data_IF_265109328284
#
_entry.id   IF_265109328284
#
_cell.length_a   1.000
_cell.length_b   1.000
_cell.length_c   1.000
_cell.angle_alpha   90.00
_cell.angle_beta   90.00
_cell.angle_gamma   90.00
#
_symmetry.space_group_name_H-M   'P 1'
#
loop_
_entity.id
_entity.type
_entity.pdbx_description
1 polymer ?
2 non-polymer ?
3 non-polymer ?
4 non-polymer ?
5 non-polymer ?
6 water ?
#
# COMPACT_ATOMS: atom_id res chain seq x y z
N UNK A 4 -18.95 5.44 -26.67
CA UNK A 4 -19.45 6.12 -25.47
C UNK A 4 -18.40 6.11 -24.35
N UNK A 5 -17.43 5.21 -24.45
CA UNK A 5 -16.60 4.89 -23.29
C UNK A 5 -15.20 4.52 -23.75
N UNK A 6 -14.25 4.64 -22.83
CA UNK A 6 -12.85 4.40 -23.17
C UNK A 6 -12.55 2.90 -23.28
N UNK A 7 -13.18 2.05 -22.48
CA UNK A 7 -13.00 0.60 -22.60
C UNK A 7 -13.93 0.03 -23.66
N UNK A 8 -13.39 -0.80 -24.55
CA UNK A 8 -14.27 -1.43 -25.52
C UNK A 8 -15.09 -2.57 -24.93
N UNK A 9 -14.66 -3.15 -23.82
CA UNK A 9 -15.48 -4.08 -23.07
C UNK A 9 -15.00 -4.08 -21.62
N UNK A 10 -15.90 -4.48 -20.72
CA UNK A 10 -15.65 -4.40 -19.29
C UNK A 10 -15.03 -5.70 -18.79
N UNK A 11 -13.82 -5.95 -19.28
CA UNK A 11 -13.04 -7.13 -18.94
C UNK A 11 -11.59 -6.75 -18.80
N UNK A 12 -10.82 -7.67 -18.23
CA UNK A 12 -9.37 -7.48 -18.15
C UNK A 12 -8.78 -7.27 -19.53
N UNK A 13 -9.30 -7.99 -20.55
CA UNK A 13 -8.81 -7.79 -21.91
C UNK A 13 -9.11 -6.39 -22.42
N UNK A 14 -10.30 -5.87 -22.11
CA UNK A 14 -10.59 -4.50 -22.48
C UNK A 14 -9.63 -3.52 -21.82
N UNK A 15 -9.30 -3.76 -20.55
CA UNK A 15 -8.37 -2.87 -19.86
C UNK A 15 -7.00 -2.94 -20.50
N UNK A 16 -6.53 -4.15 -20.79
CA UNK A 16 -5.22 -4.28 -21.44
C UNK A 16 -5.17 -3.57 -22.79
N UNK A 17 -6.23 -3.71 -23.60
CA UNK A 17 -6.26 -3.01 -24.88
C UNK A 17 -6.23 -1.50 -24.66
N UNK A 18 -6.97 -1.03 -23.67
CA UNK A 18 -6.94 0.39 -23.37
C UNK A 18 -5.55 0.83 -22.94
N UNK A 19 -4.89 0.04 -22.09
CA UNK A 19 -3.58 0.40 -21.58
C UNK A 19 -2.57 0.55 -22.72
N UNK A 20 -2.66 -0.30 -23.72
CA UNK A 20 -1.69 -0.19 -24.80
C UNK A 20 -2.12 0.77 -25.90
N UNK A 21 -3.31 1.37 -25.79
CA UNK A 21 -3.72 2.44 -26.69
C UNK A 21 -3.03 3.74 -26.33
N UNK A 22 -3.04 4.68 -27.28
CA UNK A 22 -2.38 5.95 -27.04
C UNK A 22 -3.12 6.78 -25.99
N UNK A 23 -4.36 6.43 -25.67
CA UNK A 23 -5.13 7.21 -24.71
C UNK A 23 -4.69 7.01 -23.27
N UNK A 24 -3.96 5.94 -22.98
CA UNK A 24 -3.64 5.59 -21.60
C UNK A 24 -2.15 5.82 -21.41
N UNK A 25 -1.81 6.91 -20.75
CA UNK A 25 -0.42 7.27 -20.49
C UNK A 25 -0.06 7.31 -19.01
N UNK A 26 -1.02 7.57 -18.13
CA UNK A 26 -0.74 7.79 -16.71
C UNK A 26 -1.64 6.92 -15.84
N UNK A 27 -1.03 6.02 -15.08
CA UNK A 27 -1.72 5.05 -14.25
C UNK A 27 -1.47 5.40 -12.78
N UNK A 28 -2.55 5.45 -11.99
CA UNK A 28 -2.44 5.56 -10.53
C UNK A 28 -2.82 4.22 -9.94
N UNK A 29 -1.95 3.67 -9.09
CA UNK A 29 -2.29 2.48 -8.33
C UNK A 29 -2.72 2.88 -6.92
N UNK A 30 -3.79 2.24 -6.43
CA UNK A 30 -4.22 2.31 -5.04
C UNK A 30 -4.13 0.91 -4.49
N UNK A 31 -3.30 0.70 -3.45
CA UNK A 31 -3.04 -0.65 -2.98
C UNK A 31 -3.21 -0.74 -1.47
N UNK A 32 -3.58 -1.95 -1.01
CA UNK A 32 -3.77 -2.27 0.38
C UNK A 32 -3.15 -3.58 0.78
N UNK A 33 -3.59 -4.12 1.93
CA UNK A 33 -2.89 -5.26 2.53
C UNK A 33 -2.93 -6.49 1.65
N UNK A 34 -3.91 -6.58 0.75
CA UNK A 34 -4.03 -7.75 -0.10
C UNK A 34 -2.85 -7.96 -1.04
N UNK A 35 -2.04 -6.92 -1.28
CA UNK A 35 -0.89 -7.09 -2.17
C UNK A 35 0.33 -7.58 -1.42
N UNK A 36 0.27 -7.72 -0.10
CA UNK A 36 1.44 -8.15 0.66
C UNK A 36 1.23 -9.44 1.42
N UNK A 37 0.02 -10.00 1.43
CA UNK A 37 -0.20 -11.25 2.15
C UNK A 37 0.62 -12.40 1.54
N UNK A 38 0.77 -12.44 0.22
CA UNK A 38 1.56 -13.52 -0.35
C UNK A 38 3.04 -13.38 -0.05
N UNK A 39 3.46 -12.20 0.44
CA UNK A 39 4.83 -11.97 0.87
C UNK A 39 5.07 -12.41 2.31
N UNK A 40 4.03 -12.86 2.98
CA UNK A 40 4.13 -13.26 4.36
C UNK A 40 3.78 -12.17 5.34
N UNK A 41 3.31 -11.03 4.88
CA UNK A 41 2.92 -9.91 5.75
C UNK A 41 1.41 -10.05 5.98
N UNK A 42 0.96 -10.41 7.18
CA UNK A 42 -0.48 -10.52 7.43
C UNK A 42 -1.18 -9.18 7.29
N UNK A 43 -2.47 -9.25 6.95
CA UNK A 43 -3.35 -8.09 6.95
C UNK A 43 -3.79 -7.89 8.39
N UNK A 44 -3.13 -6.97 9.10
CA UNK A 44 -3.43 -6.81 10.52
C UNK A 44 -4.74 -6.04 10.73
N UNK A 45 -5.60 -6.04 9.71
CA UNK A 45 -6.98 -5.59 9.83
C UNK A 45 -7.97 -6.71 9.57
N UNK A 46 -7.52 -7.84 9.00
CA UNK A 46 -8.33 -9.05 8.86
C UNK A 46 -8.33 -9.83 10.17
N UNK A 47 -9.49 -10.29 10.62
CA UNK A 47 -9.56 -10.98 11.91
C UNK A 47 -8.81 -12.30 11.93
N UNK A 48 -8.63 -12.95 10.77
CA UNK A 48 -7.98 -14.26 10.73
C UNK A 48 -6.54 -14.21 11.23
N UNK A 49 -5.87 -13.07 11.03
CA UNK A 49 -4.52 -12.89 11.57
C UNK A 49 -4.54 -12.84 13.09
N UNK A 50 -5.64 -12.36 13.68
CA UNK A 50 -5.80 -12.40 15.11
C UNK A 50 -4.88 -11.48 15.88
N UNK A 51 -4.53 -10.32 15.30
CA UNK A 51 -3.68 -9.37 16.01
C UNK A 51 -4.28 -8.96 17.34
N UNK A 52 -5.54 -8.50 17.33
CA UNK A 52 -6.14 -7.94 18.53
C UNK A 52 -6.33 -8.98 19.63
N UNK A 53 -6.31 -10.27 19.29
CA UNK A 53 -6.56 -11.32 20.26
C UNK A 53 -5.35 -11.58 21.14
N UNK A 54 -4.16 -11.66 20.55
CA UNK A 54 -2.96 -12.00 21.31
C UNK A 54 -2.45 -10.85 22.18
N UNK A 55 -3.03 -9.64 22.04
CA UNK A 55 -2.49 -8.45 22.69
C UNK A 55 -2.77 -8.38 24.18
N UNK A 56 -2.70 -9.51 24.88
CA UNK A 56 -2.87 -9.50 26.33
C UNK A 56 -1.55 -9.46 27.09
N UNK A 57 -0.47 -9.98 26.49
CA UNK A 57 0.84 -9.97 27.11
C UNK A 57 1.39 -8.57 27.32
N UNK A 58 0.79 -7.54 26.71
CA UNK A 58 1.29 -6.18 26.77
C UNK A 58 0.58 -5.31 27.80
N UNK A 59 -0.51 -5.80 28.39
CA UNK A 59 -1.11 -5.20 29.58
C UNK A 59 -1.57 -3.76 29.29
N UNK A 60 -2.55 -3.64 28.30
CA UNK A 60 -3.04 -2.40 27.73
C UNK A 60 -4.33 -1.95 28.42
N UNK A 61 -4.54 -0.63 28.57
CA UNK A 61 -5.84 -0.15 29.11
C UNK A 61 -7.01 -0.45 28.19
N UNK A 62 -6.80 -0.43 26.89
CA UNK A 62 -7.77 -0.86 25.90
C UNK A 62 -7.01 -1.29 24.66
N UNK A 63 -7.59 -2.17 23.84
CA UNK A 63 -6.78 -2.81 22.78
C UNK A 63 -6.15 -1.84 21.79
N UNK A 64 -6.84 -0.74 21.46
CA UNK A 64 -6.36 0.16 20.43
C UNK A 64 -5.30 1.14 20.92
N UNK A 65 -5.08 1.21 22.24
CA UNK A 65 -4.12 2.17 22.79
C UNK A 65 -2.72 1.89 22.30
N UNK A 66 -2.40 0.63 21.97
CA UNK A 66 -1.07 0.30 21.46
C UNK A 66 -0.86 0.81 20.05
N UNK A 67 -1.90 1.29 19.38
CA UNK A 67 -1.78 1.88 18.06
C UNK A 67 -2.01 3.39 18.08
N UNK A 68 -2.14 3.99 19.27
CA UNK A 68 -2.50 5.39 19.43
C UNK A 68 -1.28 6.21 19.83
N UNK A 69 -1.25 7.48 19.40
CA UNK A 69 -0.04 8.30 19.49
C UNK A 69 0.22 8.77 20.92
N UNK A 70 -0.81 9.19 21.65
CA UNK A 70 -0.58 9.72 23.00
C UNK A 70 -0.12 8.61 23.94
N UNK A 71 -0.82 7.46 23.92
CA UNK A 71 -0.36 6.33 24.70
C UNK A 71 1.07 5.96 24.33
N UNK A 72 1.37 5.93 23.03
CA UNK A 72 2.71 5.58 22.58
C UNK A 72 3.75 6.52 23.16
N UNK A 73 3.48 7.83 23.12
CA UNK A 73 4.47 8.77 23.64
C UNK A 73 4.63 8.63 25.15
N UNK A 74 3.57 8.25 25.87
CA UNK A 74 3.71 7.99 27.31
C UNK A 74 4.29 6.61 27.61
N UNK A 75 3.98 5.63 26.78
CA UNK A 75 4.32 4.23 27.07
C UNK A 75 4.62 3.56 25.74
N UNK A 76 5.84 3.75 25.22
CA UNK A 76 6.16 3.16 23.92
C UNK A 76 6.55 1.70 23.96
N UNK A 77 6.84 1.15 25.15
CA UNK A 77 7.32 -0.22 25.27
C UNK A 77 6.35 -1.24 24.66
N UNK A 78 5.04 -1.17 24.91
CA UNK A 78 4.15 -2.18 24.29
C UNK A 78 4.25 -2.18 22.78
N UNK A 79 4.21 -1.00 22.15
CA UNK A 79 4.33 -0.94 20.70
C UNK A 79 5.60 -1.64 20.20
N UNK A 80 6.73 -1.39 20.85
CA UNK A 80 7.99 -1.93 20.34
C UNK A 80 8.14 -3.43 20.62
N UNK A 81 7.56 -3.91 21.72
CA UNK A 81 7.51 -5.35 21.95
C UNK A 81 6.66 -6.04 20.89
N UNK A 82 5.50 -5.46 20.59
CA UNK A 82 4.66 -5.98 19.53
C UNK A 82 5.37 -5.93 18.19
N UNK A 83 6.16 -4.87 17.96
CA UNK A 83 6.89 -4.75 16.70
C UNK A 83 7.94 -5.85 16.57
N UNK A 84 8.54 -6.27 17.69
CA UNK A 84 9.44 -7.41 17.64
C UNK A 84 8.66 -8.67 17.29
N UNK A 85 7.53 -8.88 17.95
CA UNK A 85 6.71 -10.08 17.71
C UNK A 85 6.29 -10.18 16.24
N UNK A 86 5.90 -9.06 15.62
CA UNK A 86 5.36 -9.05 14.27
C UNK A 86 6.40 -8.76 13.20
N UNK A 87 7.68 -8.62 13.56
CA UNK A 87 8.69 -8.26 12.56
C UNK A 87 8.79 -9.34 11.50
N UNK A 88 8.80 -8.98 10.21
CA UNK A 88 8.79 -10.01 9.16
C UNK A 88 10.08 -10.82 9.16
N UNK A 89 9.96 -12.08 8.74
CA UNK A 89 11.16 -12.88 8.61
C UNK A 89 11.97 -12.56 7.37
N UNK A 90 11.33 -11.92 6.39
CA UNK A 90 11.97 -11.57 5.14
C UNK A 90 11.17 -10.44 4.53
N UNK A 91 11.84 -9.62 3.72
CA UNK A 91 11.19 -8.53 2.99
C UNK A 91 11.29 -8.82 1.49
N UNK A 92 10.33 -9.59 0.99
CA UNK A 92 10.37 -10.07 -0.39
C UNK A 92 9.08 -9.62 -1.05
N UNK A 93 9.09 -8.54 -1.81
CA UNK A 93 7.86 -8.04 -2.42
C UNK A 93 7.25 -9.06 -3.37
N UNK A 94 5.99 -8.85 -3.68
CA UNK A 94 5.21 -9.81 -4.46
C UNK A 94 5.24 -9.49 -5.96
N UNK A 95 4.68 -10.43 -6.73
CA UNK A 95 4.46 -10.20 -8.15
C UNK A 95 3.72 -8.89 -8.36
N UNK A 96 2.77 -8.57 -7.49
CA UNK A 96 2.03 -7.31 -7.59
C UNK A 96 2.97 -6.11 -7.45
N UNK A 97 3.82 -6.12 -6.43
CA UNK A 97 4.76 -5.01 -6.26
C UNK A 97 5.64 -4.85 -7.49
N UNK A 98 6.14 -5.96 -8.02
CA UNK A 98 7.02 -5.84 -9.18
C UNK A 98 6.25 -5.47 -10.44
N UNK A 99 4.95 -5.80 -10.51
CA UNK A 99 4.14 -5.29 -11.60
C UNK A 99 4.11 -3.78 -11.58
N UNK A 100 4.00 -3.19 -10.38
CA UNK A 100 4.08 -1.73 -10.29
C UNK A 100 5.46 -1.22 -10.68
N UNK A 101 6.52 -1.94 -10.31
CA UNK A 101 7.84 -1.53 -10.77
C UNK A 101 7.94 -1.59 -12.30
N UNK A 102 7.30 -2.59 -12.93
CA UNK A 102 7.26 -2.67 -14.38
C UNK A 102 6.48 -1.49 -14.97
N UNK A 103 5.37 -1.11 -14.34
CA UNK A 103 4.68 0.11 -14.76
C UNK A 103 5.62 1.31 -14.73
N UNK A 104 6.40 1.42 -13.67
CA UNK A 104 7.37 2.52 -13.58
C UNK A 104 8.38 2.45 -14.72
N UNK A 105 8.90 1.25 -14.97
CA UNK A 105 9.92 1.06 -16.00
C UNK A 105 9.38 1.39 -17.39
N UNK A 106 8.11 1.09 -17.64
CA UNK A 106 7.48 1.33 -18.93
C UNK A 106 7.02 2.78 -19.09
N UNK A 107 7.24 3.63 -18.10
CA UNK A 107 6.83 5.03 -18.17
C UNK A 107 5.36 5.27 -18.00
N UNK A 108 4.63 4.35 -17.35
CA UNK A 108 3.19 4.44 -17.18
C UNK A 108 2.77 4.82 -15.77
N UNK A 109 3.66 4.81 -14.79
CA UNK A 109 3.25 4.97 -13.39
C UNK A 109 3.27 6.44 -12.99
N UNK A 110 2.09 7.02 -12.77
CA UNK A 110 2.01 8.36 -12.21
C UNK A 110 2.24 8.35 -10.70
N UNK A 111 1.59 7.44 -9.98
CA UNK A 111 1.74 7.43 -8.54
C UNK A 111 1.18 6.12 -8.01
N UNK A 112 1.77 5.64 -6.93
CA UNK A 112 1.18 4.53 -6.18
C UNK A 112 0.80 5.08 -4.81
N UNK A 113 -0.49 5.07 -4.51
CA UNK A 113 -1.00 5.40 -3.18
C UNK A 113 -1.16 4.09 -2.43
N UNK A 114 -0.47 3.95 -1.29
CA UNK A 114 -0.53 2.70 -0.54
C UNK A 114 -1.03 2.93 0.87
N UNK A 115 -1.82 1.98 1.36
CA UNK A 115 -2.21 1.92 2.76
C UNK A 115 -1.22 1.15 3.61
N UNK A 116 -0.26 0.49 3.00
CA UNK A 116 0.61 -0.43 3.73
C UNK A 116 1.79 0.32 4.34
N UNK A 117 2.26 -0.18 5.49
CA UNK A 117 3.44 0.35 6.17
C UNK A 117 4.63 -0.59 6.03
N UNK A 118 4.50 -1.66 5.24
CA UNK A 118 5.47 -2.74 5.28
C UNK A 118 6.73 -2.52 4.45
N UNK A 119 6.83 -1.40 3.71
CA UNK A 119 7.99 -0.94 2.95
C UNK A 119 8.18 -1.70 1.64
N UNK A 120 7.32 -2.67 1.30
CA UNK A 120 7.65 -3.52 0.16
C UNK A 120 7.62 -2.75 -1.16
N UNK A 121 6.83 -1.68 -1.27
CA UNK A 121 6.90 -0.84 -2.48
C UNK A 121 8.31 -0.32 -2.73
N UNK A 122 8.98 0.11 -1.65
CA UNK A 122 10.33 0.67 -1.80
C UNK A 122 11.32 -0.43 -2.16
N UNK A 123 11.20 -1.59 -1.52
CA UNK A 123 12.13 -2.67 -1.82
C UNK A 123 11.96 -3.14 -3.25
N UNK A 124 10.73 -3.09 -3.76
CA UNK A 124 10.44 -3.44 -5.14
C UNK A 124 10.92 -2.41 -6.14
N UNK A 125 11.40 -1.25 -5.70
CA UNK A 125 12.01 -0.29 -6.59
C UNK A 125 11.16 0.93 -6.91
N UNK A 126 10.05 1.16 -6.22
CA UNK A 126 9.36 2.43 -6.35
C UNK A 126 10.09 3.47 -5.51
N UNK A 127 10.25 4.68 -6.06
CA UNK A 127 11.00 5.71 -5.36
C UNK A 127 10.04 6.59 -4.56
N UNK A 128 10.62 7.37 -3.64
CA UNK A 128 9.79 8.23 -2.81
C UNK A 128 8.84 9.07 -3.66
N UNK A 129 9.31 9.57 -4.80
CA UNK A 129 8.46 10.44 -5.62
C UNK A 129 7.29 9.66 -6.21
N UNK A 130 7.44 8.35 -6.41
CA UNK A 130 6.38 7.51 -6.96
C UNK A 130 5.29 7.19 -5.96
N UNK A 131 5.51 7.45 -4.67
CA UNK A 131 4.74 6.84 -3.60
C UNK A 131 4.03 7.90 -2.77
N UNK A 132 2.78 7.61 -2.40
CA UNK A 132 2.11 8.30 -1.31
C UNK A 132 1.81 7.21 -0.28
N UNK A 133 2.58 7.19 0.80
CA UNK A 133 2.35 6.22 1.87
C UNK A 133 1.34 6.84 2.82
N UNK A 134 0.06 6.61 2.50
CA UNK A 134 -1.03 7.34 3.12
C UNK A 134 -1.10 7.08 4.61
N UNK A 135 -0.68 5.90 5.06
CA UNK A 135 -0.68 5.57 6.47
C UNK A 135 0.74 5.53 7.07
N UNK A 136 1.70 6.11 6.37
CA UNK A 136 3.09 6.10 6.81
C UNK A 136 3.80 4.81 6.47
N UNK A 137 4.94 4.60 7.13
CA UNK A 137 5.79 3.46 6.80
C UNK A 137 6.78 3.20 7.93
N UNK A 138 7.22 1.95 8.03
CA UNK A 138 8.36 1.58 8.87
C UNK A 138 9.70 1.97 8.25
N UNK A 139 9.71 2.41 7.00
CA UNK A 139 10.96 2.51 6.24
C UNK A 139 11.92 3.48 6.89
N UNK A 140 11.40 4.59 7.40
CA UNK A 140 12.19 5.58 8.11
C UNK A 140 11.52 5.88 9.44
N UNK A 141 12.32 6.35 10.39
CA UNK A 141 11.85 6.72 11.71
C UNK A 141 12.45 8.07 12.06
N UNK A 142 11.80 8.80 12.94
CA UNK A 142 12.34 10.10 13.37
C UNK A 142 12.27 10.26 14.87
N UNK A 143 13.32 10.86 15.41
CA UNK A 143 13.26 11.50 16.71
C UNK A 143 12.00 12.33 16.83
N UNK A 144 11.28 12.16 17.95
CA UNK A 144 10.02 12.88 18.10
C UNK A 144 10.19 14.34 18.53
N UNK A 145 11.38 14.76 18.95
CA UNK A 145 11.55 16.14 19.39
C UNK A 145 11.54 17.07 18.18
N UNK A 146 10.66 18.08 18.20
CA UNK A 146 10.44 18.92 17.03
C UNK A 146 11.71 19.68 16.65
N UNK A 147 12.55 19.98 17.62
CA UNK A 147 13.77 20.75 17.35
C UNK A 147 14.92 19.88 16.86
N UNK A 148 14.70 18.57 16.74
CA UNK A 148 15.77 17.66 16.32
C UNK A 148 15.35 16.88 15.08
N UNK A 149 14.40 15.96 15.20
CA UNK A 149 13.85 15.21 14.06
C UNK A 149 14.92 14.44 13.29
N UNK A 150 15.95 13.95 13.98
CA UNK A 150 16.95 13.08 13.38
C UNK A 150 16.27 11.87 12.74
N UNK A 151 16.65 11.55 11.51
CA UNK A 151 16.06 10.43 10.77
C UNK A 151 16.93 9.19 10.93
N UNK A 152 16.27 8.05 11.11
CA UNK A 152 16.93 6.76 11.28
C UNK A 152 16.34 5.75 10.30
N UNK A 153 17.19 4.97 9.66
CA UNK A 153 16.71 3.97 8.70
C UNK A 153 16.21 2.72 9.42
N UNK A 154 15.52 1.87 8.66
CA UNK A 154 14.91 0.68 9.24
C UNK A 154 15.95 -0.24 9.90
N UNK A 155 17.15 -0.36 9.34
CA UNK A 155 18.16 -1.24 9.96
C UNK A 155 18.47 -0.83 11.41
N UNK A 156 18.59 0.48 11.66
CA UNK A 156 18.83 0.96 13.01
C UNK A 156 17.66 0.61 13.93
N UNK A 157 16.45 0.86 13.43
CA UNK A 157 15.24 0.60 14.21
C UNK A 157 15.09 -0.88 14.50
N UNK A 158 15.43 -1.74 13.53
CA UNK A 158 15.38 -3.17 13.73
C UNK A 158 16.35 -3.61 14.82
N UNK A 159 17.59 -3.11 14.77
CA UNK A 159 18.53 -3.44 15.83
C UNK A 159 17.97 -3.08 17.20
N UNK A 160 17.37 -1.89 17.33
CA UNK A 160 16.78 -1.52 18.62
C UNK A 160 15.64 -2.45 19.00
N UNK A 161 14.78 -2.81 18.04
CA UNK A 161 13.59 -3.60 18.34
C UNK A 161 13.96 -4.99 18.80
N UNK A 162 14.91 -5.64 18.12
CA UNK A 162 15.28 -7.00 18.50
C UNK A 162 16.08 -7.03 19.80
N UNK A 163 16.93 -6.03 20.03
CA UNK A 163 17.61 -6.03 21.32
C UNK A 163 16.70 -5.62 22.47
N UNK A 164 15.44 -5.28 22.17
CA UNK A 164 14.46 -4.88 23.19
C UNK A 164 14.96 -3.66 23.98
N UNK A 165 15.62 -2.76 23.28
CA UNK A 165 16.01 -1.46 23.81
C UNK A 165 15.08 -0.42 23.20
N UNK A 166 14.49 0.42 24.03
CA UNK A 166 13.60 1.43 23.48
C UNK A 166 14.42 2.42 22.68
N UNK A 167 14.11 2.63 21.40
CA UNK A 167 14.99 3.44 20.53
C UNK A 167 14.96 4.91 20.95
N UNK A 168 16.14 5.44 21.25
CA UNK A 168 16.32 6.83 21.64
C UNK A 168 17.27 7.51 20.66
N UNK A 169 17.03 8.79 20.44
CA UNK A 169 17.82 9.57 19.50
C UNK A 169 19.26 9.72 19.99
N UNK A 170 20.21 9.47 19.11
CA UNK A 170 21.62 9.60 19.45
C UNK A 170 22.04 11.05 19.67
N UNK A 171 21.31 12.01 19.08
CA UNK A 171 21.66 13.42 19.29
C UNK A 171 21.07 13.97 20.58
N UNK A 172 19.81 13.63 20.88
CA UNK A 172 19.12 14.31 21.98
C UNK A 172 18.44 13.38 22.99
N UNK A 173 18.51 12.07 22.78
CA UNK A 173 17.95 11.03 23.67
C UNK A 173 16.42 11.03 23.73
N UNK A 174 15.73 11.75 22.86
CA UNK A 174 14.29 11.61 22.76
C UNK A 174 13.92 10.26 22.14
N UNK A 175 12.67 9.88 22.36
CA UNK A 175 12.09 8.73 21.68
C UNK A 175 12.17 8.88 20.16
N UNK A 176 12.46 7.76 19.48
CA UNK A 176 12.41 7.69 18.03
C UNK A 176 11.21 6.84 17.64
N UNK A 177 10.38 7.36 16.75
CA UNK A 177 9.13 6.73 16.36
C UNK A 177 9.17 6.37 14.87
N UNK A 178 8.80 5.16 14.48
CA UNK A 178 8.67 4.88 13.04
C UNK A 178 7.69 5.86 12.41
N UNK A 179 7.91 6.14 11.12
CA UNK A 179 7.10 7.13 10.40
C UNK A 179 5.72 6.61 10.04
N UNK A 180 5.15 5.80 10.90
CA UNK A 180 3.78 5.33 10.78
C UNK A 180 2.83 6.44 11.20
N UNK A 181 1.70 6.55 10.52
CA UNK A 181 0.61 7.41 10.99
C UNK A 181 -0.08 6.65 12.13
N UNK A 182 0.20 7.01 13.38
CA UNK A 182 -0.49 6.39 14.49
C UNK A 182 -1.94 6.88 14.57
N UNK A 183 -2.80 6.09 15.20
CA UNK A 183 -4.14 6.58 15.50
C UNK A 183 -4.02 7.86 16.30
N UNK A 184 -4.78 8.88 15.92
CA UNK A 184 -4.68 10.17 16.53
C UNK A 184 -3.79 11.16 15.82
N UNK A 185 -3.00 10.72 14.86
CA UNK A 185 -2.25 11.62 13.98
C UNK A 185 -3.01 11.81 12.68
N UNK A 186 -2.73 12.92 12.00
CA UNK A 186 -3.35 13.17 10.72
C UNK A 186 -2.54 12.51 9.61
N UNK A 187 -3.23 12.16 8.52
CA UNK A 187 -2.53 11.63 7.36
C UNK A 187 -1.57 12.70 6.85
N UNK A 188 -0.49 12.30 6.18
CA UNK A 188 0.51 13.28 5.74
C UNK A 188 -0.09 14.29 4.77
N UNK A 189 0.44 15.51 4.80
CA UNK A 189 -0.05 16.53 3.87
C UNK A 189 0.16 16.11 2.42
N UNK A 190 1.22 15.34 2.18
CA UNK A 190 1.53 14.81 0.86
C UNK A 190 0.33 14.06 0.26
N UNK A 191 -0.45 13.38 1.10
CA UNK A 191 -1.61 12.64 0.59
C UNK A 191 -2.61 13.57 -0.09
N UNK A 192 -2.92 14.70 0.54
CA UNK A 192 -3.92 15.61 0.01
C UNK A 192 -3.36 16.43 -1.15
N UNK A 193 -2.11 16.87 -1.06
CA UNK A 193 -1.53 17.67 -2.15
C UNK A 193 -1.36 16.84 -3.41
N UNK A 194 -0.83 15.61 -3.25
CA UNK A 194 -0.70 14.75 -4.42
C UNK A 194 -2.07 14.44 -5.00
N UNK A 195 -3.06 14.10 -4.16
CA UNK A 195 -4.40 13.82 -4.66
C UNK A 195 -4.89 14.95 -5.56
N UNK A 196 -4.79 16.19 -5.06
CA UNK A 196 -5.24 17.37 -5.79
C UNK A 196 -4.62 17.46 -7.18
N UNK A 197 -3.33 17.13 -7.30
CA UNK A 197 -2.71 17.24 -8.61
C UNK A 197 -2.86 15.98 -9.47
N UNK A 198 -2.66 14.80 -8.88
CA UNK A 198 -2.59 13.55 -9.63
C UNK A 198 -3.91 13.23 -10.30
N UNK A 199 -5.04 13.53 -9.64
CA UNK A 199 -6.29 13.06 -10.21
C UNK A 199 -6.81 13.97 -11.32
N UNK A 200 -6.10 15.07 -11.63
CA UNK A 200 -6.32 15.80 -12.87
C UNK A 200 -5.69 15.10 -14.06
N UNK A 201 -4.80 14.15 -13.80
CA UNK A 201 -3.88 13.64 -14.80
C UNK A 201 -4.07 12.15 -15.09
N UNK A 202 -4.90 11.46 -14.33
CA UNK A 202 -4.92 10.00 -14.38
C UNK A 202 -5.73 9.50 -15.57
N UNK A 203 -5.19 8.49 -16.26
CA UNK A 203 -5.87 7.79 -17.35
C UNK A 203 -6.44 6.44 -16.93
N UNK A 204 -5.92 5.83 -15.87
CA UNK A 204 -6.36 4.52 -15.43
C UNK A 204 -6.12 4.42 -13.92
N UNK A 205 -7.12 3.94 -13.20
CA UNK A 205 -6.96 3.65 -11.78
C UNK A 205 -6.87 2.13 -11.63
N UNK A 206 -5.76 1.66 -11.07
CA UNK A 206 -5.59 0.24 -10.78
C UNK A 206 -5.65 0.09 -9.26
N UNK A 207 -6.69 -0.58 -8.77
CA UNK A 207 -6.99 -0.72 -7.34
C UNK A 207 -6.72 -2.17 -7.00
N UNK A 208 -5.69 -2.43 -6.18
CA UNK A 208 -5.28 -3.81 -5.93
C UNK A 208 -5.17 -4.10 -4.44
N UNK A 209 -5.79 -5.18 -3.98
CA UNK A 209 -5.58 -5.64 -2.63
C UNK A 209 -6.12 -4.72 -1.56
N UNK A 210 -7.17 -3.97 -1.86
CA UNK A 210 -7.81 -3.15 -0.85
C UNK A 210 -9.32 -3.30 -0.98
N UNK A 211 -9.98 -3.44 0.17
CA UNK A 211 -11.43 -3.46 0.23
C UNK A 211 -12.04 -2.07 0.31
N UNK A 212 -11.22 -1.01 0.26
CA UNK A 212 -11.73 0.35 0.17
C UNK A 212 -12.72 0.65 1.29
N UNK A 213 -12.36 0.24 2.51
CA UNK A 213 -13.18 0.50 3.68
C UNK A 213 -12.62 1.57 4.61
N UNK A 214 -11.35 1.91 4.48
CA UNK A 214 -10.72 2.87 5.40
C UNK A 214 -10.71 4.23 4.72
N UNK A 215 -11.23 5.25 5.40
CA UNK A 215 -11.28 6.62 4.91
C UNK A 215 -10.15 7.44 5.53
N UNK A 216 -9.67 8.48 4.85
CA UNK A 216 -10.09 9.00 3.53
C UNK A 216 -9.49 8.26 2.33
N UNK A 217 -8.68 7.21 2.52
CA UNK A 217 -8.06 6.52 1.40
C UNK A 217 -9.11 6.02 0.41
N UNK A 218 -10.18 5.42 0.91
CA UNK A 218 -11.20 4.86 0.02
C UNK A 218 -11.77 5.93 -0.91
N UNK A 219 -11.94 7.15 -0.39
CA UNK A 219 -12.52 8.22 -1.18
C UNK A 219 -11.70 8.56 -2.42
N UNK A 220 -10.45 8.11 -2.50
CA UNK A 220 -9.67 8.39 -3.71
C UNK A 220 -10.38 7.93 -4.98
N UNK A 221 -11.18 6.84 -4.91
CA UNK A 221 -11.72 6.39 -6.19
C UNK A 221 -12.72 7.39 -6.76
N UNK A 222 -13.30 8.23 -5.91
CA UNK A 222 -14.25 9.23 -6.38
C UNK A 222 -13.55 10.49 -6.90
N UNK A 223 -12.23 10.57 -6.79
CA UNK A 223 -11.52 11.72 -7.33
C UNK A 223 -11.12 11.52 -8.78
N UNK A 224 -11.34 10.34 -9.32
CA UNK A 224 -11.01 10.14 -10.71
C UNK A 224 -11.99 10.90 -11.60
N UNK A 225 -11.53 11.36 -12.75
CA UNK A 225 -12.48 11.85 -13.76
C UNK A 225 -13.47 10.77 -14.14
N UNK A 226 -14.65 11.23 -14.56
CA UNK A 226 -15.74 10.31 -14.87
C UNK A 226 -15.39 9.33 -15.99
N UNK A 227 -14.51 9.71 -16.92
CA UNK A 227 -14.17 8.80 -18.01
C UNK A 227 -13.10 7.79 -17.64
N UNK A 228 -12.36 8.00 -16.55
CA UNK A 228 -11.18 7.21 -16.26
C UNK A 228 -11.56 5.77 -15.92
N UNK A 229 -11.09 4.75 -16.64
CA UNK A 229 -11.41 3.38 -16.24
C UNK A 229 -10.77 3.03 -14.90
N UNK A 230 -11.42 2.11 -14.21
CA UNK A 230 -10.98 1.71 -12.87
C UNK A 230 -11.06 0.20 -12.79
N UNK A 231 -9.91 -0.45 -12.60
CA UNK A 231 -9.82 -1.90 -12.53
C UNK A 231 -9.51 -2.30 -11.09
N UNK A 232 -10.34 -3.17 -10.52
CA UNK A 232 -10.15 -3.74 -9.19
C UNK A 232 -9.58 -5.14 -9.33
N UNK A 233 -8.45 -5.41 -8.70
CA UNK A 233 -7.87 -6.74 -8.61
C UNK A 233 -7.86 -7.09 -7.13
N UNK A 234 -8.73 -8.00 -6.71
CA UNK A 234 -8.96 -8.18 -5.28
C UNK A 234 -9.70 -9.49 -5.10
N UNK A 235 -9.57 -10.11 -3.92
CA UNK A 235 -10.27 -11.37 -3.68
C UNK A 235 -11.78 -11.19 -3.68
N UNK A 236 -12.27 -10.00 -3.29
CA UNK A 236 -13.69 -9.71 -3.23
C UNK A 236 -13.98 -8.40 -3.94
N UNK A 237 -15.19 -8.31 -4.51
CA UNK A 237 -15.63 -7.03 -5.06
C UNK A 237 -15.73 -5.99 -3.95
N UNK A 238 -15.35 -4.76 -4.27
CA UNK A 238 -15.31 -3.73 -3.24
C UNK A 238 -15.49 -2.37 -3.90
N UNK A 239 -15.72 -1.36 -3.07
CA UNK A 239 -15.84 0.01 -3.49
C UNK A 239 -17.16 0.39 -4.11
N UNK A 240 -18.12 -0.54 -4.17
CA UNK A 240 -19.44 -0.19 -4.66
C UNK A 240 -20.16 0.67 -3.64
N UNK A 241 -21.17 1.40 -4.11
CA UNK A 241 -21.97 2.25 -3.25
C UNK A 241 -22.67 1.40 -2.18
N UNK A 242 -22.57 1.85 -0.94
CA UNK A 242 -23.12 1.08 0.17
C UNK A 242 -24.61 1.35 0.29
N UNK A 243 -25.46 0.33 0.16
CA UNK A 243 -26.91 0.58 0.12
C UNK A 243 -27.43 1.31 1.33
N UNK A 244 -26.68 1.32 2.43
CA UNK A 244 -27.12 1.92 3.69
C UNK A 244 -26.74 3.38 3.78
N UNK A 245 -25.44 3.68 3.75
CA UNK A 245 -24.93 5.03 3.94
C UNK A 245 -25.24 5.93 2.75
N UNK A 246 -26.51 6.13 2.44
CA UNK A 246 -26.91 6.99 1.34
C UNK A 246 -26.55 6.46 -0.03
N UNK A 253 -19.33 8.49 -5.88
CA UNK A 253 -18.74 7.94 -7.09
C UNK A 253 -18.23 6.52 -6.92
N UNK A 254 -19.08 5.66 -6.37
CA UNK A 254 -18.72 4.28 -6.15
C UNK A 254 -18.55 3.49 -7.44
N UNK A 255 -17.90 2.34 -7.29
CA UNK A 255 -17.70 1.42 -8.41
C UNK A 255 -19.04 0.88 -8.89
N UNK A 256 -19.19 0.80 -10.20
CA UNK A 256 -20.35 0.13 -10.80
C UNK A 256 -19.80 -0.90 -11.78
N UNK A 257 -19.71 -2.15 -11.35
CA UNK A 257 -19.20 -3.20 -12.21
C UNK A 257 -20.29 -3.84 -13.04
N UNK A 258 -21.51 -3.87 -12.51
CA UNK A 258 -22.45 -4.89 -12.91
C UNK A 258 -23.80 -4.38 -13.38
N UNK A 259 -24.13 -3.11 -13.22
CA UNK A 259 -25.44 -2.64 -13.64
C UNK A 259 -25.46 -2.36 -15.14
N UNK A 260 -26.68 -2.18 -15.66
CA UNK A 260 -26.85 -1.78 -17.05
C UNK A 260 -26.16 -0.47 -17.38
N UNK A 261 -25.90 0.36 -16.36
CA UNK A 261 -25.24 1.65 -16.55
C UNK A 261 -23.72 1.56 -16.41
N UNK A 262 -23.19 0.36 -16.15
CA UNK A 262 -21.74 0.23 -15.99
C UNK A 262 -21.05 0.57 -17.30
N UNK A 263 -19.93 1.30 -17.22
CA UNK A 263 -19.25 1.73 -18.44
C UNK A 263 -17.73 1.79 -18.31
N UNK A 264 -17.18 1.71 -17.11
CA UNK A 264 -15.74 1.91 -16.99
C UNK A 264 -15.08 1.13 -15.86
N UNK A 265 -15.82 0.39 -15.05
CA UNK A 265 -15.27 -0.29 -13.88
C UNK A 265 -15.25 -1.79 -14.14
N UNK A 266 -14.11 -2.43 -13.86
CA UNK A 266 -13.92 -3.86 -14.09
C UNK A 266 -13.41 -4.49 -12.80
N UNK A 267 -13.96 -5.65 -12.46
CA UNK A 267 -13.53 -6.42 -11.29
C UNK A 267 -12.91 -7.74 -11.74
N UNK A 268 -11.68 -7.99 -11.32
CA UNK A 268 -11.01 -9.27 -11.50
C UNK A 268 -10.82 -9.88 -10.12
N UNK A 269 -11.55 -10.96 -9.84
CA UNK A 269 -11.66 -11.50 -8.48
C UNK A 269 -10.70 -12.67 -8.31
N UNK A 270 -9.72 -12.50 -7.43
CA UNK A 270 -8.75 -13.53 -7.14
C UNK A 270 -7.62 -12.94 -6.35
N UNK A 271 -6.56 -13.73 -6.20
CA UNK A 271 -5.35 -13.23 -5.57
C UNK A 271 -4.68 -12.16 -6.42
N UNK A 272 -4.07 -11.18 -5.75
CA UNK A 272 -3.51 -10.05 -6.47
C UNK A 272 -2.39 -10.49 -7.42
N UNK A 273 -1.55 -11.43 -6.98
CA UNK A 273 -0.47 -11.91 -7.82
C UNK A 273 -1.00 -12.51 -9.10
N UNK A 274 -2.03 -13.36 -9.00
CA UNK A 274 -2.58 -14.03 -10.18
C UNK A 274 -3.26 -13.04 -11.12
N UNK A 275 -3.92 -12.02 -10.56
CA UNK A 275 -4.50 -10.99 -11.41
C UNK A 275 -3.44 -10.19 -12.13
N UNK A 276 -2.36 -9.85 -11.42
CA UNK A 276 -1.31 -9.09 -12.09
C UNK A 276 -0.60 -9.93 -13.14
N UNK A 277 -0.42 -11.23 -12.88
CA UNK A 277 0.14 -12.12 -13.89
C UNK A 277 -0.75 -12.16 -15.12
N UNK A 278 -2.06 -12.23 -14.91
CA UNK A 278 -2.97 -12.31 -16.06
C UNK A 278 -2.93 -11.03 -16.88
N UNK A 279 -2.94 -9.89 -16.20
CA UNK A 279 -2.86 -8.61 -16.91
C UNK A 279 -1.53 -8.47 -17.64
N UNK A 280 -0.42 -8.84 -16.98
CA UNK A 280 0.89 -8.81 -17.65
C UNK A 280 0.91 -9.71 -18.88
N UNK A 281 0.33 -10.91 -18.76
CA UNK A 281 0.27 -11.81 -19.91
C UNK A 281 -0.45 -11.13 -21.06
N UNK A 282 -1.59 -10.50 -20.78
CA UNK A 282 -2.34 -9.85 -21.85
C UNK A 282 -1.54 -8.73 -22.50
N UNK A 283 -0.75 -8.02 -21.68
CA UNK A 283 0.07 -6.91 -22.17
C UNK A 283 1.34 -7.37 -22.87
N UNK A 284 1.65 -8.66 -22.88
CA UNK A 284 2.91 -9.09 -23.43
C UNK A 284 4.10 -8.90 -22.50
N UNK A 285 3.86 -8.68 -21.21
CA UNK A 285 4.91 -8.43 -20.22
C UNK A 285 5.23 -9.63 -19.35
N UNK A 286 4.63 -10.80 -19.60
CA UNK A 286 4.76 -11.88 -18.61
C UNK A 286 6.20 -12.33 -18.47
N UNK A 287 6.94 -12.47 -19.58
CA UNK A 287 8.34 -12.86 -19.43
C UNK A 287 9.17 -11.78 -18.75
N UNK A 288 8.93 -10.50 -19.10
CA UNK A 288 9.65 -9.44 -18.40
C UNK A 288 9.39 -9.46 -16.90
N UNK A 289 8.13 -9.64 -16.50
CA UNK A 289 7.78 -9.65 -15.09
C UNK A 289 8.36 -10.86 -14.39
N UNK A 290 8.27 -12.03 -15.03
CA UNK A 290 8.89 -13.23 -14.47
C UNK A 290 10.38 -13.02 -14.24
N UNK A 291 11.09 -12.49 -15.24
CA UNK A 291 12.53 -12.30 -15.11
C UNK A 291 12.86 -11.30 -14.01
N UNK A 292 12.08 -10.21 -13.92
CA UNK A 292 12.31 -9.22 -12.88
C UNK A 292 12.09 -9.81 -11.49
N UNK A 293 10.97 -10.53 -11.32
CA UNK A 293 10.67 -11.13 -10.01
C UNK A 293 11.72 -12.17 -9.65
N UNK A 294 12.07 -13.04 -10.59
CA UNK A 294 13.06 -14.08 -10.30
C UNK A 294 14.39 -13.47 -9.89
N UNK A 295 14.85 -12.41 -10.58
CA UNK A 295 16.15 -11.88 -10.18
C UNK A 295 16.09 -11.09 -8.88
N UNK A 296 15.01 -10.32 -8.65
CA UNK A 296 14.90 -9.57 -7.40
C UNK A 296 14.76 -10.51 -6.20
N UNK A 297 13.91 -11.54 -6.34
CA UNK A 297 13.76 -12.54 -5.28
C UNK A 297 15.07 -13.27 -5.03
N UNK A 298 15.79 -13.65 -6.10
CA UNK A 298 17.07 -14.30 -5.92
C UNK A 298 18.04 -13.40 -5.17
N UNK A 299 18.06 -12.10 -5.51
CA UNK A 299 18.98 -11.22 -4.80
C UNK A 299 18.61 -11.08 -3.34
N UNK A 300 17.32 -11.07 -3.02
CA UNK A 300 16.89 -10.98 -1.63
C UNK A 300 17.18 -12.27 -0.88
N UNK A 301 16.93 -13.43 -1.52
CA UNK A 301 17.22 -14.72 -0.90
C UNK A 301 18.71 -14.88 -0.63
N UNK A 302 19.54 -14.26 -1.46
CA UNK A 302 20.97 -14.40 -1.40
C UNK A 302 21.64 -13.33 -0.56
N UNK A 303 20.87 -12.51 0.15
CA UNK A 303 21.48 -11.51 1.02
C UNK A 303 22.35 -12.18 2.06
N UNK A 304 23.65 -11.91 2.00
CA UNK A 304 24.62 -12.56 2.88
C UNK A 304 25.27 -11.59 3.87
X LIG B 1 2.75 -3.90 12.53
X LIG B 1 3.51 -3.72 13.69
X LIG B 1 2.91 -3.23 14.82
X LIG B 1 1.56 -2.90 14.85
X LIG B 1 0.81 -3.08 13.69
X LIG B 1 1.41 -3.58 12.54
X LIG B 1 3.37 -4.46 11.29
X LIG B 1 5.20 -5.75 10.31
X LIG B 1 6.36 -4.93 9.83
X LIG B 1 6.47 -4.52 8.51
X LIG B 1 7.59 -3.81 8.12
X LIG B 1 8.57 -3.52 9.05
X LIG B 1 8.38 -3.98 10.34
X LIG B 1 4.50 -5.16 11.44
X LIG B 1 2.88 -4.23 10.18
X LIG B 1 7.30 -4.67 10.74
X LIG B 1 3.86 -2.97 16.26
X LIG C 1 -4.27 5.11 10.33
X LIG C 1 -5.33 5.34 9.47
X LIG C 1 -6.09 6.48 9.61
X LIG C 1 -5.81 7.42 10.59
X LIG C 1 -4.74 7.19 11.44
X LIG C 1 -3.97 6.04 11.31
X LIG C 1 -3.51 3.83 10.15
X LIG C 1 -1.42 2.62 10.32
X LIG C 1 -0.99 1.99 11.63
X LIG C 1 -0.27 0.81 11.66
X LIG C 1 0.19 0.34 12.88
X LIG C 1 -0.07 1.06 14.02
X LIG C 1 -0.80 2.23 13.90
X LIG C 1 -2.22 3.81 10.49
X LIG C 1 -4.08 2.82 9.71
X LIG C 1 -1.26 2.70 12.74
X LIG C 1 -7.43 6.75 8.53
X LIG D 1 -18.81 -2.95 -1.20
X LIG D 1 -18.42 -3.00 -2.65
X LIG D 1 -18.98 -4.64 -0.59
X LIG D 1 -20.55 -2.44 -1.10
X LIG E 1 -18.01 11.51 -19.09
X LIG E 1 -17.27 11.74 -20.29
X LIG E 1 -17.67 10.13 -18.53
X LIG E 1 -18.26 9.11 -19.33
X LIG F 1 -13.06 -13.30 -12.62
X LIG F 1 -13.33 -12.23 -11.71
X LIG F 1 -11.56 -13.41 -12.89
X LIG F 1 -11.01 -14.43 -12.06
X LIG G 1 4.03 -0.90 -23.53
X LIG G 1 3.52 -2.23 -23.44
X LIG G 1 3.17 -0.02 -22.64
X LIG G 1 1.79 -0.21 -22.99
X LIG H 1 16.72 13.87 18.53
#
# INVERSE_FOLDING_TARGET
GHMERLLDELTLEGVARYMQSERCRRVICLVGAGISTSAGIPDFRSPSTGLYDNLEKYHLPYPEAIFEISYFKKHPEPFFALAKELYPGQFKPTICHYFMRLLKDKGLLLRCYTQNIDTLERIAGLEQEDLVEAHGTFYTSHCVSASCRHEYPLSWMKEKIFSEVTPKCEDCQSLVKPDIVFFGESLPARFFSCMQSDFLKVDLLLVMGTSLQVQPFASLISKAPLSTPRLLINKEKAGQSDPFLGMIMGLGGGMDFDSKKAYRDVAWLGECDQGCLALAELLGWKKELEDLVRREHASIDAQS
A1IBY C11 C12 C13 C15 C16 C17 C2 C4 C5 C6 C7 C8 C9 N3 O1 N10 CL14
A1IBY C11 C12 C13 C15 C16 C17 C2 C4 C5 C6 C7 C8 C9 N3 O1 N10 CL14
DMS S O C1 C2
EDO C1 O1 C2 O2
EDO C1 O1 C2 O2
EDO C1 O1 C2 O2
ZN ZN
#
